data_IF_795873823004
#
_entry.id   IF_795873823004
#
_cell.length_a   1.000
_cell.length_b   1.000
_cell.length_c   1.000
_cell.angle_alpha   90.00
_cell.angle_beta   90.00
_cell.angle_gamma   90.00
#
_symmetry.space_group_name_H-M   'P 1'
#
loop_
_entity.id
_entity.type
_entity.pdbx_description
1 polymer ?
#
# COMPACT_ATOMS: atom_id res chain seq x y z
N UNK A 1 -42.88 -41.87 -31.06
CA UNK A 1 -43.03 -43.00 -30.21
C UNK A 1 -42.68 -41.94 -28.22
N UNK A 2 -43.61 -41.29 -28.33
CA UNK A 2 -44.89 -41.98 -26.90
C UNK A 2 -43.85 -41.42 -26.05
N UNK A 3 -44.46 -40.63 -25.15
CA UNK A 3 -45.53 -40.19 -24.35
C UNK A 3 -44.49 -39.95 -23.04
N UNK A 4 -45.41 -38.30 -22.29
CA UNK A 4 -46.36 -38.20 -21.33
C UNK A 4 -45.97 -38.57 -19.97
N UNK A 5 -46.10 -36.99 -19.39
CA UNK A 5 -47.64 -37.00 -18.37
C UNK A 5 -47.15 -35.86 -17.88
N UNK A 6 -47.80 -35.06 -18.12
CA UNK A 6 -49.26 -34.09 -17.02
C UNK A 6 -49.33 -33.87 -15.69
N UNK A 7 -49.59 -32.39 -15.64
CA UNK A 7 -50.60 -31.61 -15.24
C UNK A 7 -51.19 -31.80 -13.28
N UNK A 8 -51.18 -30.50 -13.44
CA UNK A 8 -52.24 -29.47 -13.51
C UNK A 8 -52.27 -29.14 -11.85
N UNK A 9 -52.48 -27.82 -11.71
CA UNK A 9 -53.88 -26.78 -11.72
C UNK A 9 -54.30 -26.34 -9.97
N UNK A 10 -54.05 -25.31 -10.10
CA UNK A 10 -54.97 -24.56 -9.75
C UNK A 10 -55.60 -24.07 -8.23
N UNK A 11 -55.81 -23.18 -7.51
CA UNK A 11 -56.75 -22.63 -7.13
C UNK A 11 -56.92 -21.88 -6.12
N UNK A 12 -56.93 -20.29 -5.56
CA UNK A 12 -57.50 -19.18 -5.34
C UNK A 12 -58.94 -19.30 -5.25
N UNK A 13 -58.79 -18.87 -3.95
CA UNK A 13 -60.19 -17.90 -3.34
C UNK A 13 -60.18 -17.41 -2.39
N UNK A 14 -60.20 -16.66 -1.74
CA UNK A 14 -60.98 -15.08 -1.23
C UNK A 14 -61.49 -15.34 -0.30
N UNK A 15 -61.78 -14.60 1.47
CA UNK A 15 -63.02 -13.92 1.45
C UNK A 15 -62.84 -13.43 3.24
N UNK A 16 -62.20 -12.20 3.63
CA UNK A 16 -62.89 -11.30 4.12
C UNK A 16 -63.94 -11.81 5.44
N UNK A 17 -63.87 -11.43 6.70
CA UNK A 17 -64.92 -10.76 7.78
C UNK A 17 -64.91 -10.62 8.60
N UNK A 18 -64.57 -9.00 9.08
CA UNK A 18 -65.13 -7.82 10.09
C UNK A 18 -65.78 -8.13 11.31
N UNK A 19 -65.54 -8.43 12.64
CA UNK A 19 -66.01 -6.99 13.76
C UNK A 19 -66.31 -8.57 14.58
N UNK A 20 -66.25 -8.24 16.18
CA UNK A 20 -66.41 -7.09 17.40
C UNK A 20 -66.61 -8.22 18.54
N UNK A 21 -65.72 -7.86 19.61
CA UNK A 21 -66.33 -7.09 21.05
C UNK A 21 -66.41 -8.37 21.77
N UNK A 22 -65.82 -7.93 22.97
CA UNK A 22 -65.70 -7.78 24.81
C UNK A 22 -66.37 -8.93 25.64
N UNK A 23 -65.00 -9.28 26.92
CA UNK A 23 -65.20 -8.92 28.00
C UNK A 23 -65.11 -10.12 28.66
N UNK A 24 -64.42 -10.24 30.08
CA UNK A 24 -64.04 -10.08 30.99
C UNK A 24 -63.85 -11.59 31.61
N UNK A 25 -62.48 -11.65 32.45
CA UNK A 25 -62.65 -11.67 34.03
C UNK A 25 -61.17 -12.16 34.15
N UNK A 26 -60.21 -10.91 35.14
CA UNK A 26 -59.36 -10.48 35.65
C UNK A 26 -59.25 -11.59 37.23
N UNK A 27 -57.84 -12.44 37.76
CA UNK A 27 -57.44 -11.59 39.02
C UNK A 27 -55.68 -12.69 38.61
N UNK A 28 -55.52 -11.14 39.30
CA UNK A 28 -54.58 -10.33 40.50
C UNK A 28 -52.87 -11.20 40.77
N UNK A 29 -52.01 -10.10 40.20
CA UNK A 29 -51.24 -9.45 41.35
C UNK A 29 -49.74 -9.61 40.83
N UNK A 30 -49.40 -8.42 40.28
CA UNK A 30 -47.97 -7.49 40.71
C UNK A 30 -47.53 -6.37 39.65
N UNK A 31 -48.03 -5.09 39.59
CA UNK A 31 -47.61 -4.20 40.20
C UNK A 31 -46.54 -3.37 38.90
N UNK A 32 -47.15 -2.34 37.98
CA UNK A 32 -47.45 -0.92 37.09
C UNK A 32 -46.30 0.06 37.58
N UNK A 33 -45.50 -0.13 36.47
CA UNK A 33 -45.56 1.62 35.60
C UNK A 33 -44.49 1.97 34.76
N UNK A 34 -45.69 2.09 33.40
CA UNK A 34 -45.70 2.74 32.15
C UNK A 34 -44.31 3.30 31.62
N UNK A 35 -44.50 2.88 30.31
CA UNK A 35 -43.85 3.86 29.11
C UNK A 35 -44.63 3.53 27.66
N UNK A 36 -45.41 4.34 27.62
CA UNK A 36 -45.25 5.27 26.31
C UNK A 36 -44.80 5.34 24.98
N UNK A 37 -45.09 3.92 24.09
CA UNK A 37 -45.69 5.11 22.53
C UNK A 37 -44.46 5.77 22.25
N UNK A 38 -43.05 4.77 22.20
CA UNK A 38 -42.42 5.86 20.78
C UNK A 38 -41.54 4.80 20.09
N UNK A 39 -42.53 4.22 19.18
CA UNK A 39 -42.25 3.90 16.89
C UNK A 39 -40.53 5.17 17.43
N UNK A 40 -39.70 4.44 17.69
CA UNK A 40 -38.27 5.04 17.44
C UNK A 40 -38.37 5.21 15.46
N UNK A 41 -38.81 5.78 15.24
CA UNK A 41 -38.52 5.98 13.85
C UNK A 41 -36.98 6.64 13.84
N UNK A 42 -35.88 5.66 14.14
CA UNK A 42 -34.84 5.73 13.43
C UNK A 42 -34.34 6.71 12.68
N UNK A 43 -34.22 8.00 13.06
CA UNK A 43 -33.39 8.82 12.45
C UNK A 43 -32.54 8.21 11.25
N UNK A 44 -32.70 8.09 9.95
CA UNK A 44 -31.83 7.70 8.83
C UNK A 44 -30.28 8.47 9.49
N UNK A 45 -29.53 7.48 9.99
CA UNK A 45 -28.31 7.57 10.24
C UNK A 45 -27.05 7.97 8.73
N UNK A 46 -26.32 9.14 8.48
CA UNK A 46 -25.71 8.87 7.72
C UNK A 46 -24.67 7.76 7.27
N UNK A 47 -25.00 7.16 6.25
CA UNK A 47 -24.03 6.38 6.21
C UNK A 47 -22.41 6.31 6.21
N UNK A 48 -21.86 5.25 6.67
CA UNK A 48 -20.38 5.37 7.07
C UNK A 48 -19.69 4.29 6.09
N UNK A 49 -19.57 4.78 4.93
CA UNK A 49 -19.10 4.00 4.02
C UNK A 49 -16.78 3.20 4.09
N UNK A 50 -16.60 3.80 5.66
CA UNK A 50 -15.83 3.03 5.64
C UNK A 50 -15.58 1.29 5.86
N UNK A 51 -14.49 1.30 5.13
CA UNK A 51 -14.17 -0.17 5.05
C UNK A 51 -14.06 -0.82 3.46
N UNK A 52 -13.91 -2.29 3.24
CA UNK A 52 -13.77 -2.85 2.74
C UNK A 52 -14.61 -3.48 1.13
N UNK A 53 -14.48 -3.16 -0.01
CA UNK A 53 -15.92 -3.22 -0.63
C UNK A 53 -15.56 -3.75 -2.11
N UNK A 54 -16.25 -5.22 -2.25
CA UNK A 54 -15.55 -6.18 -3.14
C UNK A 54 -16.99 -6.34 -4.11
N UNK A 55 -16.65 -6.48 -5.59
CA UNK A 55 -16.97 -6.75 -6.44
C UNK A 55 -18.41 -7.78 -6.46
N UNK A 56 -19.82 -7.52 -7.05
CA UNK A 56 -20.83 -8.18 -6.53
C UNK A 56 -20.97 -9.25 -7.65
N UNK A 57 -20.52 -8.48 -8.70
CA UNK A 57 -20.91 -9.76 -10.08
C UNK A 57 -19.59 -10.46 -10.04
N UNK A 58 -19.85 -11.77 -10.54
CA UNK A 58 -18.40 -12.87 -10.71
C UNK A 58 -18.29 -12.89 -12.19
N UNK A 59 -19.03 -12.26 -13.28
CA UNK A 59 -18.57 -12.65 -14.30
C UNK A 59 -18.25 -11.03 -15.43
N UNK A 60 -17.51 -10.38 -14.24
CA UNK A 60 -16.83 -8.90 -14.44
C UNK A 60 -15.73 -8.55 -13.95
N UNK A 61 -15.13 -7.44 -14.27
CA UNK A 61 -13.54 -6.79 -13.63
C UNK A 61 -13.65 -7.40 -12.39
N UNK A 62 -12.66 -8.29 -11.75
CA UNK A 62 -12.86 -8.19 -10.23
C UNK A 62 -11.55 -7.12 -9.47
N UNK A 63 -12.62 -6.63 -8.48
CA UNK A 63 -11.78 -5.39 -8.01
C UNK A 63 -12.44 -4.87 -6.31
N UNK A 64 -11.16 -4.97 -5.54
CA UNK A 64 -11.59 -4.78 -4.42
C UNK A 64 -11.11 -3.31 -3.73
N UNK A 65 -12.40 -2.48 -3.48
CA UNK A 65 -11.68 -0.91 -2.40
C UNK A 65 -11.88 -1.08 -1.62
N UNK A 66 -10.79 -0.26 -0.81
CA UNK A 66 -11.20 0.01 0.14
C UNK A 66 -11.18 1.85 0.65
N UNK A 67 -12.07 2.16 1.69
CA UNK A 67 -12.41 3.64 1.96
C UNK A 67 -12.00 3.45 3.06
N UNK A 68 -10.98 4.37 3.29
CA UNK A 68 -10.54 5.13 4.79
C UNK A 68 -10.30 6.34 4.92
N UNK A 69 -10.90 7.30 6.11
CA UNK A 69 -10.56 8.41 5.77
C UNK A 69 -11.20 9.01 4.78
N UNK A 70 -10.00 9.45 3.93
CA UNK A 70 -10.42 10.64 2.76
C UNK A 70 -10.23 10.12 1.80
N UNK A 71 -9.74 8.40 1.74
CA UNK A 71 -9.78 8.20 0.44
C UNK A 71 -10.56 6.93 -0.09
N UNK A 72 -10.20 6.79 -1.28
CA UNK A 72 -10.14 5.27 -1.74
C UNK A 72 -9.43 4.68 -2.64
N UNK A 73 -9.43 3.07 -2.36
CA UNK A 73 -8.24 2.03 -3.22
C UNK A 73 -9.02 1.23 -3.96
N UNK A 74 -8.86 1.07 -5.24
CA UNK A 74 -9.28 0.05 -5.46
C UNK A 74 -8.38 -0.58 -6.66
N UNK A 75 -8.02 -2.17 -6.31
CA UNK A 75 -7.33 -3.29 -6.92
C UNK A 75 -8.21 -4.02 -7.56
N UNK A 76 -7.30 -4.17 -8.79
CA UNK A 76 -7.27 -5.71 -9.51
C UNK A 76 -7.26 -6.95 -8.83
N UNK A 77 -8.24 -7.65 -9.00
CA UNK A 77 -8.40 -9.13 -8.16
C UNK A 77 -7.90 -10.49 -9.23
N UNK A 78 -6.76 -10.73 -9.28
CA UNK A 78 -6.35 -11.81 -10.01
C UNK A 78 -6.98 -12.81 -9.65
N UNK A 79 -7.32 -14.51 -10.34
CA UNK A 79 -7.32 -15.73 -9.46
C UNK A 79 -5.91 -16.42 -9.47
N UNK A 80 -5.38 -15.99 -10.29
CA UNK A 80 -3.57 -16.67 -10.64
C UNK A 80 -2.39 -15.60 -9.83
N UNK A 81 -2.74 -14.56 -9.32
CA UNK A 81 -1.29 -13.92 -8.60
C UNK A 81 -2.21 -13.75 -7.34
N UNK A 82 -1.29 -14.37 -6.11
CA UNK A 82 -1.32 -13.29 -4.81
C UNK A 82 -0.93 -11.94 -5.10
N UNK A 83 -0.89 -11.26 -5.99
CA UNK A 83 -1.21 -9.64 -5.40
C UNK A 83 -1.49 -8.85 -6.07
N UNK A 84 -2.41 -8.18 -5.83
CA UNK A 84 -3.70 -7.24 -6.19
C UNK A 84 -2.56 -6.01 -6.78
N UNK A 85 -3.13 -5.36 -8.09
CA UNK A 85 -2.94 -4.66 -8.69
C UNK A 85 -3.82 -3.23 -8.63
N UNK A 86 -3.08 -2.21 -8.55
CA UNK A 86 -3.79 -1.28 -8.69
C UNK A 86 -4.45 -0.50 -10.04
N UNK A 87 -5.97 -0.29 -9.45
CA UNK A 87 -6.60 0.05 -11.02
C UNK A 87 -6.92 2.05 -10.61
N UNK A 88 -6.97 2.11 -8.89
CA UNK A 88 -7.60 3.84 -8.79
C UNK A 88 -6.75 3.76 -7.09
N UNK A 89 -6.61 5.51 -7.29
CA UNK A 89 -5.87 5.76 -5.66
C UNK A 89 -6.76 6.66 -5.78
N UNK A 90 -7.22 7.61 -4.82
CA UNK A 90 -8.04 8.85 -5.07
C UNK A 90 -8.49 9.43 -4.06
N UNK A 91 -9.26 10.66 -3.95
CA UNK A 91 -9.85 11.24 -3.01
C UNK A 91 -11.28 10.60 -2.64
N UNK A 92 -11.48 10.56 -1.14
CA UNK A 92 -13.22 10.23 -0.98
C UNK A 92 -13.87 11.35 -0.17
N UNK A 93 -15.20 11.59 -0.74
CA UNK A 93 -15.59 12.44 0.46
C UNK A 93 -16.73 11.51 0.94
N UNK A 94 -16.83 11.64 2.35
CA UNK A 94 -17.97 11.14 2.96
C UNK A 94 -19.20 12.12 2.90
N UNK A 95 -20.33 10.77 2.93
CA UNK A 95 -21.81 11.54 2.96
C UNK A 95 -22.11 12.48 4.10
N UNK A 96 -22.94 13.29 3.60
CA UNK A 96 -22.87 14.44 4.83
C UNK A 96 -24.69 14.04 5.12
N UNK A 97 -25.22 13.34 3.97
CA UNK A 97 -26.67 13.26 4.60
C UNK A 97 -27.40 11.76 4.37
N UNK A 98 -28.27 11.31 4.21
CA UNK A 98 -28.92 10.00 4.32
C UNK A 98 -29.67 9.98 2.68
N UNK A 99 -29.13 8.66 2.52
CA UNK A 99 -29.79 8.56 0.74
C UNK A 99 -28.60 8.16 -0.41
N UNK A 100 -29.30 8.46 -1.26
CA UNK A 100 -28.02 8.37 -2.61
C UNK A 100 -27.19 9.20 -2.52
N UNK A 101 -25.73 9.37 -3.27
CA UNK A 101 -24.51 10.18 -2.39
C UNK A 101 -23.56 9.72 -3.70
N UNK A 102 -23.27 11.06 -4.48
CA UNK A 102 -22.07 10.88 -5.42
C UNK A 102 -20.85 11.93 -5.14
N UNK A 103 -19.99 10.68 -5.30
CA UNK A 103 -18.84 11.86 -5.37
C UNK A 103 -17.72 11.64 -6.78
N UNK A 104 -17.01 12.94 -6.48
CA UNK A 104 -16.11 12.83 -7.48
C UNK A 104 -14.27 13.00 -6.97
N UNK A 105 -14.08 11.71 -7.40
CA UNK A 105 -12.75 11.37 -6.42
C UNK A 105 -11.72 11.89 -7.44
N UNK A 106 -10.53 12.37 -6.65
CA UNK A 106 -9.63 13.07 -7.53
C UNK A 106 -8.23 12.18 -7.21
N UNK A 107 -7.73 11.95 -8.62
CA UNK A 107 -6.77 10.99 -9.19
C UNK A 107 -5.32 11.23 -7.86
N UNK A 108 -4.87 10.15 -7.31
CA UNK A 108 -3.65 10.55 -7.04
C UNK A 108 -2.56 9.96 -7.75
N UNK A 109 -1.78 11.09 -8.60
CA UNK A 109 -0.83 10.70 -9.81
C UNK A 109 0.25 10.05 -9.16
N UNK A 110 0.49 10.20 -7.75
CA UNK A 110 2.11 9.85 -7.25
C UNK A 110 1.67 8.08 -7.37
N UNK A 111 0.39 7.59 -6.89
CA UNK A 111 0.11 6.33 -7.04
C UNK A 111 0.25 5.77 -8.14
N UNK A 112 -1.20 6.60 -9.16
CA UNK A 112 -1.61 5.60 -10.01
C UNK A 112 -0.96 5.80 -11.86
N UNK A 113 0.11 6.64 -11.61
CA UNK A 113 1.23 6.96 -12.67
C UNK A 113 2.09 5.85 -12.77
N UNK A 114 2.34 4.99 -11.78
CA UNK A 114 3.56 4.23 -12.04
C UNK A 114 2.80 3.01 -11.65
N UNK A 115 1.60 2.56 -11.81
CA UNK A 115 0.78 1.51 -11.42
C UNK A 115 0.29 0.94 -13.01
N UNK A 116 0.86 -0.23 -13.39
CA UNK A 116 0.40 -0.42 -15.37
C UNK A 116 -0.71 -0.24 -15.61
N UNK A 117 -1.57 -0.68 -14.64
CA UNK A 117 -2.57 -1.16 -15.13
C UNK A 117 -3.96 -0.27 -14.34
N UNK A 118 -3.42 1.10 -13.68
CA UNK A 118 -4.25 2.37 -13.00
C UNK A 118 -5.06 2.95 -13.81
N UNK A 119 -5.64 3.63 -13.44
CA UNK A 119 -6.88 4.32 -14.75
C UNK A 119 -5.53 5.60 -14.54
N UNK A 120 -5.80 6.21 -15.60
CA UNK A 120 -5.07 7.82 -16.53
C UNK A 120 -6.12 9.00 -16.04
N UNK A 121 -7.11 8.54 -15.51
CA UNK A 121 -7.86 10.04 -15.52
C UNK A 121 -8.09 10.71 -14.77
N UNK A 122 -7.97 11.47 -14.55
CA UNK A 122 -7.32 12.95 -13.41
C UNK A 122 -8.61 12.79 -12.46
N UNK A 123 -9.76 12.31 -13.10
CA UNK A 123 -10.96 12.62 -12.13
C UNK A 123 -11.91 11.00 -12.32
N UNK A 124 -12.43 10.57 -11.12
CA UNK A 124 -13.37 9.53 -11.21
C UNK A 124 -14.88 9.78 -10.51
N UNK A 125 -15.99 9.05 -11.32
CA UNK A 125 -16.97 9.55 -10.46
C UNK A 125 -17.58 8.33 -9.69
N UNK A 126 -18.20 8.48 -8.40
CA UNK A 126 -18.82 7.65 -7.52
C UNK A 126 -20.17 7.66 -6.98
N UNK A 127 -20.57 6.43 -7.49
CA UNK A 127 -22.15 6.68 -6.67
C UNK A 127 -22.17 5.66 -5.58
N UNK A 128 -23.31 6.12 -4.75
CA UNK A 128 -23.70 4.70 -3.82
C UNK A 128 -25.32 5.12 -3.12
N UNK A 129 -25.75 4.24 -3.84
CA UNK A 129 -27.31 3.87 -3.08
C UNK A 129 -27.42 2.48 -2.89
N UNK A 130 -28.25 2.58 -1.99
CA UNK A 130 -29.12 1.02 -1.57
C UNK A 130 -27.50 0.29 -0.91
N UNK A 131 -26.41 0.80 -0.52
CA UNK A 131 -25.40 -0.11 0.18
C UNK A 131 -24.18 -0.52 -0.96
N UNK A 132 -24.71 0.24 -2.10
CA UNK A 132 -23.54 -0.42 -3.52
C UNK A 132 -23.33 0.95 -4.18
N UNK A 133 -21.71 0.85 -4.49
CA UNK A 133 -20.77 1.71 -4.50
C UNK A 133 -20.67 1.40 -6.00
N UNK A 134 -21.08 2.29 -7.01
CA UNK A 134 -21.30 2.10 -8.63
C UNK A 134 -20.15 2.72 -9.54
N UNK A 135 -19.14 3.09 -10.32
CA UNK A 135 -17.97 3.34 -11.11
C UNK A 135 -17.72 2.83 -12.31
N UNK A 136 -17.50 3.94 -13.31
CA UNK A 136 -17.04 3.03 -14.67
C UNK A 136 -15.26 2.61 -14.72
N UNK A 137 -15.15 1.31 -14.69
CA UNK A 137 -14.02 1.13 -15.10
C UNK A 137 -13.84 1.03 -16.65
N UNK A 138 -11.76 1.42 -16.47
CA UNK A 138 -12.28 1.31 -18.68
C UNK A 138 -10.24 0.81 -18.77
N UNK A 139 -10.15 -0.49 -18.82
CA UNK A 139 -8.88 -0.98 -19.21
C UNK A 139 -9.07 -1.58 -20.51
N UNK A 140 -7.67 -1.87 -21.51
CA UNK A 140 -7.29 -1.90 -22.80
C UNK A 140 -8.77 -1.72 -23.72
N UNK A 141 -9.24 -0.50 -23.80
CA UNK A 141 -10.22 0.40 -24.48
C UNK A 141 -11.77 -0.61 -24.02
N UNK A 142 -11.91 -0.77 -23.22
CA UNK A 142 -13.02 -1.78 -22.85
C UNK A 142 -13.09 -0.58 -21.55
N UNK A 143 -14.99 -0.13 -21.22
CA UNK A 143 -15.75 0.37 -20.54
C UNK A 143 -16.71 -0.38 -19.80
N UNK A 144 -16.60 -0.42 -18.69
CA UNK A 144 -17.57 -1.32 -17.72
C UNK A 144 -18.46 -1.11 -16.65
N UNK A 145 -19.58 -0.83 -16.41
CA UNK A 145 -19.73 -0.61 -14.73
C UNK A 145 -19.40 -1.73 -13.75
N UNK A 146 -18.83 -0.96 -13.04
CA UNK A 146 -18.41 -2.25 -11.35
C UNK A 146 -19.73 -1.44 -10.31
N UNK A 147 -20.24 -2.66 -10.18
CA UNK A 147 -20.61 -2.59 -8.46
C UNK A 147 -19.87 -3.06 -7.28
N UNK A 148 -19.68 -2.58 -6.67
CA UNK A 148 -19.41 -3.27 -4.98
C UNK A 148 -20.37 -3.43 -4.08
N UNK A 149 -20.10 -3.90 -3.12
CA UNK A 149 -20.69 -3.96 -2.48
C UNK A 149 -19.56 -4.60 -0.81
N UNK A 150 -20.54 -3.61 0.08
CA UNK A 150 -19.20 -3.90 1.76
C UNK A 150 -19.16 -4.77 2.44
N UNK A 151 -18.26 -5.28 2.18
CA UNK A 151 -17.53 -7.23 2.81
C UNK A 151 -17.24 -6.74 4.39
N UNK A 152 -17.09 -5.37 4.49
CA UNK A 152 -16.33 -5.45 5.92
C UNK A 152 -15.97 -4.15 6.30
N UNK A 153 -16.25 -3.58 7.70
CA UNK A 153 -16.11 -2.54 8.18
C UNK A 153 -15.12 -2.24 8.99
N UNK A 154 -14.42 -3.19 8.72
CA UNK A 154 -13.07 -2.89 9.16
C UNK A 154 -11.97 -2.47 8.27
N UNK A 155 -11.45 -1.69 8.51
CA UNK A 155 -10.43 -1.29 7.67
C UNK A 155 -9.30 -2.23 7.74
N UNK A 156 -8.54 -3.35 7.16
CA UNK A 156 -7.79 -3.65 7.54
C UNK A 156 -6.36 -2.93 7.54
N UNK A 157 -5.79 -2.84 8.55
CA UNK A 157 -4.78 -2.51 9.37
C UNK A 157 -3.55 -1.82 8.10
N UNK A 158 -3.69 -2.99 6.74
CA UNK A 158 -3.36 -2.48 5.56
C UNK A 158 -4.16 -1.85 4.52
N UNK A 159 -5.24 -1.28 5.21
CA UNK A 159 -6.30 -0.48 4.46
C UNK A 159 -6.48 1.36 5.04
N UNK A 160 -5.39 1.42 6.20
CA UNK A 160 -5.17 2.69 6.42
C UNK A 160 -3.78 3.41 6.00
N UNK A 161 -3.65 3.05 4.49
CA UNK A 161 -2.33 4.28 4.19
C UNK A 161 -2.96 5.37 3.02
N UNK A 162 -4.07 5.80 3.09
CA UNK A 162 -4.28 6.95 2.36
C UNK A 162 -4.94 7.92 3.39
N UNK A 163 -4.74 8.53 4.23
CA UNK A 163 -4.85 10.09 4.97
C UNK A 163 -3.60 10.58 3.95
N UNK A 164 -4.05 11.51 2.88
CA UNK A 164 -3.86 13.02 2.68
C UNK A 164 -3.61 14.05 4.21
N UNK A 165 -2.59 13.47 4.28
CA UNK A 165 -1.80 15.16 5.22
C UNK A 165 -0.34 14.44 4.31
N UNK A 166 0.01 14.82 3.27
CA UNK A 166 0.65 15.17 2.67
C UNK A 166 1.92 15.15 3.90
N UNK A 167 2.84 13.74 4.09
CA UNK A 167 3.95 13.76 5.44
C UNK A 167 3.89 14.90 5.43
N UNK A 168 4.02 15.85 6.65
CA UNK A 168 4.52 17.08 7.06
C UNK A 168 6.19 17.10 6.66
N UNK A 169 6.81 15.75 5.74
CA UNK A 169 7.63 15.84 5.44
C UNK A 169 8.35 15.41 4.06
N UNK A 170 9.27 15.84 3.61
CA UNK A 170 9.86 15.73 2.40
C UNK A 170 10.79 14.46 2.20
N UNK A 171 10.83 13.90 0.98
CA UNK A 171 11.99 13.06 0.23
C UNK A 171 11.87 13.57 -0.56
N UNK A 172 13.29 13.32 -1.08
CA UNK A 172 13.90 13.58 -2.00
C UNK A 172 14.94 12.62 -3.07
N UNK A 173 15.14 11.89 -4.25
CA UNK A 173 16.26 11.45 -4.49
C UNK A 173 17.54 12.19 -4.96
N UNK A 174 18.25 12.18 -4.48
CA UNK A 174 19.83 13.16 -4.35
C UNK A 174 20.57 12.51 -5.26
N UNK A 175 20.76 11.04 -5.43
CA UNK A 175 21.11 10.54 -6.32
C UNK A 175 21.37 9.31 -6.05
N UNK A 176 21.58 8.18 -7.44
CA UNK A 176 21.29 7.06 -7.94
C UNK A 176 22.31 6.71 -8.87
N UNK A 177 22.15 5.27 -8.72
CA UNK A 177 23.34 4.87 -9.41
C UNK A 177 23.04 3.23 -9.58
N UNK A 178 23.94 2.34 -10.21
CA UNK A 178 23.40 1.04 -10.35
C UNK A 178 25.06 -0.01 -10.99
N UNK A 179 25.18 -0.73 -10.19
CA UNK A 179 26.44 -2.06 -10.62
C UNK A 179 25.61 -3.45 -11.33
N UNK A 180 26.66 -3.55 -12.49
CA UNK A 180 25.97 -4.97 -13.31
C UNK A 180 26.78 -5.83 -12.90
N UNK A 181 26.23 -7.02 -12.42
CA UNK A 181 26.83 -8.37 -12.84
C UNK A 181 26.29 -9.10 -13.54
N UNK A 182 26.74 -9.81 -14.47
CA UNK A 182 25.62 -11.14 -15.40
C UNK A 182 24.70 -10.14 -15.83
N UNK A 183 23.20 -10.69 -15.11
CA UNK A 183 22.08 -10.91 -15.39
C UNK A 183 21.20 -9.99 -14.35
N UNK A 184 22.56 -9.43 -13.57
CA UNK A 184 21.72 -8.93 -12.21
C UNK A 184 22.50 -7.52 -12.44
N UNK A 185 21.88 -6.56 -11.93
CA UNK A 185 22.00 -5.09 -10.91
C UNK A 185 21.63 -4.87 -9.66
N UNK A 186 22.53 -4.26 -9.36
CA UNK A 186 22.19 -3.78 -8.10
C UNK A 186 22.17 -2.20 -8.59
N UNK A 187 21.08 -1.43 -7.74
CA UNK A 187 20.43 -0.83 -7.97
C UNK A 187 20.48 0.69 -6.59
N UNK A 188 20.94 1.35 -6.59
CA UNK A 188 20.45 2.76 -5.39
C UNK A 188 20.59 3.66 -5.36
N UNK A 189 19.55 4.45 -4.12
CA UNK A 189 19.45 5.92 -4.25
C UNK A 189 19.77 6.36 -2.96
N UNK A 190 20.22 7.61 -3.20
CA UNK A 190 20.62 8.32 -1.67
C UNK A 190 19.33 9.16 -2.04
N UNK A 191 18.66 9.13 -0.36
CA UNK A 191 16.91 9.50 -0.20
C UNK A 191 17.05 10.67 1.21
N UNK A 192 17.21 11.61 0.78
CA UNK A 192 16.86 13.07 1.41
C UNK A 192 15.57 12.85 2.37
N UNK A 193 15.99 13.18 3.46
CA UNK A 193 14.39 13.48 4.24
C UNK A 193 14.25 14.29 5.72
N UNK A 194 13.07 14.95 5.48
CA UNK A 194 12.71 15.66 6.62
C UNK A 194 11.40 15.39 7.04
N UNK A 195 11.59 15.04 8.39
CA UNK A 195 10.06 15.39 9.09
C UNK A 195 9.83 13.71 8.39
N UNK A 196 10.09 12.64 8.19
CA UNK A 196 9.69 11.55 7.99
C UNK A 196 10.27 10.74 8.71
N UNK A 197 10.88 10.98 10.03
CA UNK A 197 11.38 9.42 10.35
C UNK A 197 10.37 8.87 11.12
N UNK A 198 10.48 7.45 10.87
CA UNK A 198 9.25 6.31 11.01
C UNK A 198 8.37 6.04 9.46
N UNK A 199 8.57 6.89 8.99
CA UNK A 199 7.71 6.56 7.86
C UNK A 199 8.31 5.78 6.92
N UNK A 200 7.18 5.21 6.05
CA UNK A 200 7.82 4.31 4.72
C UNK A 200 8.06 5.06 3.19
N UNK A 201 9.51 5.02 2.54
CA UNK A 201 9.64 5.55 1.97
C UNK A 201 9.66 4.35 0.51
N UNK A 202 8.94 4.49 -0.43
CA UNK A 202 8.66 3.61 -1.51
C UNK A 202 9.51 3.63 -2.65
N UNK A 203 11.02 3.69 -2.90
CA UNK A 203 11.78 4.17 -3.98
C UNK A 203 11.31 2.73 -5.48
N UNK A 204 10.93 3.59 -6.31
CA UNK A 204 10.55 3.11 -7.64
C UNK A 204 12.25 3.22 -8.84
N UNK A 205 12.51 2.16 -9.49
CA UNK A 205 14.00 2.43 -10.13
C UNK A 205 13.69 1.63 -11.48
N UNK A 206 13.38 2.85 -12.54
CA UNK A 206 13.92 2.06 -13.72
C UNK A 206 15.17 2.10 -14.29
N UNK A 207 15.44 0.83 -14.95
CA UNK A 207 16.79 0.59 -15.58
C UNK A 207 16.51 0.78 -17.54
N UNK A 208 17.27 1.73 -17.47
CA UNK A 208 17.05 1.77 -19.19
C UNK A 208 18.78 1.35 -19.99
N UNK A 209 18.71 1.12 -21.01
CA UNK A 209 19.77 0.60 -21.98
C UNK A 209 20.21 1.67 -22.40
N UNK A 210 21.33 1.51 -23.42
CA UNK A 210 21.94 2.94 -24.05
C UNK A 210 21.20 3.83 -25.08
N UNK A 211 19.90 2.98 -25.39
CA UNK A 211 19.26 3.93 -26.72
C UNK A 211 18.02 4.33 -25.83
N UNK A 212 18.18 4.50 -24.27
CA UNK A 212 17.34 4.88 -23.17
C UNK A 212 15.74 4.44 -23.63
N UNK A 213 15.97 2.85 -24.12
CA UNK A 213 14.84 1.71 -23.81
C UNK A 213 14.84 1.16 -22.23
N UNK A 214 13.80 1.37 -21.98
CA UNK A 214 13.57 0.55 -20.24
C UNK A 214 13.29 -0.95 -19.93
N UNK A 215 14.05 -1.41 -19.41
CA UNK A 215 15.00 -2.71 -20.00
C UNK A 215 13.88 -3.47 -18.56
N UNK A 216 14.25 -2.49 -17.64
CA UNK A 216 13.52 -3.22 -16.47
C UNK A 216 13.06 -2.25 -14.92
N UNK A 217 12.24 -2.78 -14.39
CA UNK A 217 12.07 -1.80 -13.29
C UNK A 217 11.82 -2.52 -11.77
N UNK A 218 12.31 -2.01 -10.89
CA UNK A 218 12.26 -3.11 -9.51
C UNK A 218 11.59 -1.46 -8.43
N UNK A 219 10.73 -2.03 -6.99
CA UNK A 219 10.30 -1.41 -6.27
C UNK A 219 10.98 -1.50 -5.08
N UNK A 220 11.47 -0.81 -3.73
CA UNK A 220 12.04 -1.08 -2.82
C UNK A 220 11.43 -0.31 -1.82
N UNK A 221 10.57 -1.19 -0.85
CA UNK A 221 9.98 -0.30 0.23
C UNK A 221 11.05 -0.36 1.83
N UNK A 222 11.68 1.07 2.29
CA UNK A 222 12.08 0.66 3.12
C UNK A 222 11.71 1.78 4.13
N UNK A 223 11.60 1.56 5.72
CA UNK A 223 11.35 2.55 6.53
C UNK A 223 12.39 3.52 6.84
N UNK A 224 11.99 4.82 7.03
CA UNK A 224 12.91 6.44 7.37
C UNK A 224 13.37 6.06 8.69
N UNK A 225 14.57 5.44 9.12
CA UNK A 225 14.56 5.23 10.53
C UNK A 225 15.24 5.94 11.24
N UNK A 226 16.20 7.08 10.31
CA UNK A 226 17.18 8.18 11.04
C UNK A 226 16.59 9.41 10.71
N UNK A 227 16.66 10.60 11.54
CA UNK A 227 16.45 11.81 11.15
C UNK A 227 17.06 12.42 11.03
N UNK A 228 17.10 13.14 9.87
CA UNK A 228 18.25 14.12 9.47
C UNK A 228 19.19 13.54 8.66
N UNK A 229 18.85 12.29 8.08
CA UNK A 229 20.21 12.16 7.48
C UNK A 229 19.96 11.19 5.88
N UNK A 230 21.03 10.99 4.71
CA UNK A 230 21.08 10.66 3.98
C UNK A 230 21.21 9.18 3.95
N UNK A 231 19.97 8.50 3.81
CA UNK A 231 19.61 7.39 3.76
C UNK A 231 19.84 6.51 2.50
N UNK A 232 20.71 5.33 1.83
CA UNK A 232 21.03 4.50 0.64
C UNK A 232 19.55 3.53 0.86
N UNK A 233 18.32 3.48 0.07
CA UNK A 233 17.93 2.36 -0.36
C UNK A 233 18.19 1.75 -1.80
N UNK A 234 18.55 0.32 -1.59
CA UNK A 234 18.61 -0.52 -2.73
C UNK A 234 18.17 -2.00 -3.10
N UNK A 235 17.92 -2.21 -4.33
CA UNK A 235 17.75 -3.75 -4.20
C UNK A 235 18.37 -4.39 -5.33
N UNK A 236 17.88 -5.72 -5.43
CA UNK A 236 19.02 -6.31 -6.70
C UNK A 236 17.77 -6.29 -7.42
N UNK A 237 18.23 -6.25 -8.86
CA UNK A 237 17.46 -6.10 -10.21
C UNK A 237 17.76 -7.44 -10.85
N UNK A 238 16.71 -8.50 -11.87
CA UNK A 238 17.07 -9.14 -12.58
C UNK A 238 17.09 -8.25 -14.01
N UNK A 239 17.93 -8.46 -15.01
CA UNK A 239 18.04 -8.19 -16.23
C UNK A 239 17.67 -9.38 -16.99
N UNK A 240 16.83 -8.56 -18.27
CA UNK A 240 16.49 -9.27 -19.29
C UNK A 240 17.78 -10.21 -19.86
N UNK A 241 17.78 -11.16 -20.59
CA UNK A 241 18.44 -11.79 -21.54
C UNK A 241 19.55 -11.11 -21.89
N UNK A 242 20.92 -11.03 -22.86
CA UNK A 242 21.32 -10.04 -23.51
C UNK A 242 21.45 -8.13 -23.39
N UNK A 243 20.56 -8.37 -22.39
CA UNK A 243 20.71 -6.74 -22.57
C UNK A 243 21.68 -6.23 -21.67
N UNK A 244 21.97 -4.71 -22.08
CA UNK A 244 22.95 -3.89 -21.60
C UNK A 244 22.26 -2.99 -20.95
N UNK A 245 22.23 -2.86 -19.58
CA UNK A 245 21.71 -1.42 -18.98
C UNK A 245 23.27 -0.58 -18.94
N UNK A 246 22.40 0.46 -18.71
CA UNK A 246 23.16 1.78 -18.53
C UNK A 246 23.22 2.88 -17.74
N UNK A 247 21.70 2.88 -18.08
CA UNK A 247 20.99 3.67 -16.77
C UNK A 247 19.87 3.66 -15.55
N UNK A 248 20.16 3.88 -14.51
CA UNK A 248 19.05 3.81 -14.08
C UNK A 248 18.39 5.35 -13.01
N UNK A 249 16.87 5.08 -13.39
CA UNK A 249 16.38 6.35 -12.64
C UNK A 249 15.62 5.85 -11.41
N UNK A 250 15.65 6.69 -10.73
CA UNK A 250 15.05 6.34 -9.04
C UNK A 250 13.80 7.69 -8.91
N UNK A 251 12.88 7.03 -7.94
CA UNK A 251 11.95 8.36 -7.71
C UNK A 251 11.43 7.54 -6.42
N UNK A 252 10.97 8.27 -5.44
CA UNK A 252 10.66 8.21 -4.42
C UNK A 252 9.38 8.51 -3.72
N UNK A 253 8.15 7.62 -2.81
CA UNK A 253 7.13 8.13 -2.61
C UNK A 253 7.43 7.58 -1.02
N UNK A 254 6.53 8.84 -0.17
CA UNK A 254 6.69 8.51 1.09
C UNK A 254 5.04 8.23 1.70
N UNK A 255 4.89 6.93 2.02
CA UNK A 255 3.55 7.11 2.49
C UNK A 255 3.39 7.06 3.97
N UNK A 256 2.19 8.21 4.60
CA UNK A 256 2.56 8.70 6.24
C UNK A 256 1.72 7.83 6.97
N UNK A 257 2.20 6.20 6.60
CA UNK A 257 1.46 4.74 7.38
C UNK A 257 2.81 4.77 8.82
N UNK A 258 3.60 5.62 8.96
CA UNK A 258 4.85 5.04 9.65
C UNK A 258 4.62 5.40 11.24
N UNK A 259 4.97 4.91 11.92
CA UNK A 259 5.01 4.41 13.36
C UNK A 259 5.97 5.95 14.54
N UNK A 260 4.60 6.26 15.37
CA UNK A 260 5.54 7.18 15.88
C UNK A 260 7.18 6.27 16.71
N UNK A 261 8.03 6.42 15.87
CA UNK A 261 9.17 5.56 16.33
C UNK A 261 10.39 6.89 16.61
N UNK A 262 10.95 6.23 17.83
CA UNK A 262 11.89 7.18 17.99
C UNK A 262 13.08 7.10 17.33
N UNK A 263 13.13 8.19 16.71
CA UNK A 263 14.31 8.64 16.09
C UNK A 263 15.66 7.79 16.64
N UNK A 264 16.18 7.09 15.49
CA UNK A 264 16.94 6.09 16.37
C UNK A 264 18.56 6.99 15.95
N UNK A 265 19.91 6.78 16.80
CA UNK A 265 20.89 7.40 16.41
C UNK A 265 21.60 7.18 14.85
N UNK A 266 21.76 8.32 14.90
CA UNK A 266 22.16 8.48 13.25
C UNK A 266 23.64 7.89 13.66
N UNK A 267 24.26 6.81 12.50
CA UNK A 267 25.50 6.34 12.61
C UNK A 267 26.27 7.13 11.48
N UNK A 268 27.27 7.26 11.91
CA UNK A 268 28.57 7.79 10.73
C UNK A 268 28.06 6.41 9.27
N UNK A 269 28.35 7.19 8.27
CA UNK A 269 28.86 6.24 6.95
C UNK A 269 30.37 5.72 7.66
N UNK A 270 30.08 4.25 7.38
CA UNK A 270 31.87 3.37 7.61
C UNK A 270 32.22 3.10 5.87
N UNK A 271 33.33 3.87 5.77
CA UNK A 271 34.21 4.09 4.53
C UNK A 271 34.68 2.74 4.65
N UNK A 272 34.90 2.05 2.90
CA UNK A 272 35.51 1.35 2.85
C UNK A 272 36.12 1.08 1.38
N UNK A 273 37.44 0.93 0.96
CA UNK A 273 38.53 0.52 -0.40
C UNK A 273 37.99 -0.42 -0.77
N UNK A 274 37.99 -0.41 -2.21
CA UNK A 274 37.94 -1.34 -3.06
C UNK A 274 38.49 -2.81 -2.90
N UNK A 275 39.81 -2.45 -2.32
CA UNK A 275 40.89 -3.38 -2.06
C UNK A 275 40.43 -4.21 -0.91
N UNK A 276 39.88 -3.16 0.01
CA UNK A 276 39.41 -4.04 1.52
C UNK A 276 38.10 -3.64 1.77
N UNK A 277 36.84 -4.45 1.15
CA UNK A 277 35.82 -3.96 1.44
C UNK A 277 34.85 -4.68 3.07
N UNK A 278 35.74 -4.31 3.74
CA UNK A 278 35.37 -4.73 5.36
C UNK A 278 34.93 -3.59 6.14
N UNK A 279 33.81 -3.70 6.68
CA UNK A 279 33.12 -2.57 7.25
C UNK A 279 32.93 -2.95 8.93
N UNK A 280 33.67 -2.25 9.92
CA UNK A 280 33.43 -2.41 11.19
C UNK A 280 32.20 -1.17 11.86
N UNK A 281 30.91 -2.11 12.10
CA UNK A 281 30.54 -2.07 12.64
C UNK A 281 30.06 -1.19 13.50
N UNK A 282 30.51 0.30 15.08
CA UNK A 282 30.04 0.09 16.07
C UNK A 282 28.74 0.48 17.06
N UNK A 283 28.21 -0.84 17.63
CA UNK A 283 26.71 0.16 18.63
C UNK A 283 27.51 0.93 19.70
N UNK A 284 27.40 2.25 19.65
CA UNK A 284 27.80 2.86 20.90
C UNK A 284 26.84 2.93 22.02
N UNK A 285 25.46 2.55 21.47
CA UNK A 285 24.45 2.34 22.62
C UNK A 285 24.45 1.62 23.98
N UNK A 286 23.55 1.70 25.06
CA UNK A 286 23.75 0.80 25.75
C UNK A 286 22.63 -0.15 25.68
N UNK A 287 21.96 -0.24 24.24
CA UNK A 287 20.96 -0.96 24.21
C UNK A 287 21.38 -2.39 22.60
N UNK A 288 21.18 -3.41 22.93
CA UNK A 288 21.45 -4.26 21.47
C UNK A 288 20.86 -3.52 20.50
N UNK A 289 21.12 -3.86 19.70
CA UNK A 289 20.74 -3.61 18.21
C UNK A 289 20.39 -4.87 17.48
N UNK A 290 18.77 -4.82 17.50
CA UNK A 290 18.39 -6.32 17.07
C UNK A 290 17.51 -6.16 15.42
N UNK A 291 18.36 -7.00 14.81
CA UNK A 291 18.64 -7.37 13.07
C UNK A 291 18.59 -5.70 12.36
N UNK A 292 19.75 -5.31 12.85
CA UNK A 292 20.26 -4.14 12.08
C UNK A 292 20.11 -4.22 10.00
N UNK A 293 19.53 -3.32 9.67
CA UNK A 293 19.83 -3.32 8.13
C UNK A 293 21.59 -2.55 7.77
N UNK A 294 22.27 -3.13 7.24
CA UNK A 294 23.24 -2.32 6.62
C UNK A 294 23.20 -2.45 5.01
N UNK A 295 22.75 -0.73 4.71
CA UNK A 295 23.22 -0.66 3.06
C UNK A 295 24.51 -0.25 2.77
N UNK A 296 24.96 -0.70 1.52
CA UNK A 296 26.17 -0.62 1.06
C UNK A 296 25.52 0.66 -0.01
N UNK A 297 26.46 1.33 0.22
CA UNK A 297 26.64 2.41 -1.49
C UNK A 297 28.19 2.37 -2.09
N UNK A 298 28.61 1.68 -2.80
CA UNK A 298 29.68 2.17 -3.95
C UNK A 298 30.04 3.04 -4.86
N UNK A 299 31.23 3.72 -4.91
CA UNK A 299 31.27 4.77 -5.61
C UNK A 299 32.95 4.55 -6.47
N UNK A 300 32.27 5.24 -7.82
CA UNK A 300 34.00 5.50 -8.60
C UNK A 300 34.48 6.72 -7.67
N UNK A 301 35.46 6.76 -8.78
CA UNK A 301 36.70 7.83 -8.39
C UNK A 301 35.66 9.46 -8.88
N UNK A 302 35.11 9.28 -9.81
CA UNK A 302 34.43 10.14 -9.97
C UNK A 302 32.99 10.07 -8.88
N UNK A 303 33.04 9.54 -7.75
CA UNK A 303 31.60 10.13 -7.14
C UNK A 303 30.51 9.47 -7.15
N UNK A 304 30.47 8.73 -8.41
CA UNK A 304 29.11 7.95 -9.28
C UNK A 304 28.98 6.97 -8.46
N UNK A 305 27.38 7.04 -7.73
CA UNK A 305 27.47 5.45 -7.87
C UNK A 305 27.39 4.36 -8.52
N UNK A 306 27.92 3.29 -8.38
CA UNK A 306 28.59 1.77 -8.97
C UNK A 306 28.14 1.02 -8.77
N UNK A 307 27.03 0.64 -7.48
CA UNK A 307 26.55 -0.27 -6.95
C UNK A 307 26.78 -0.51 -5.37
N UNK A 308 26.08 -1.82 -5.62
CA UNK A 308 25.74 -1.61 -3.21
C UNK A 308 25.49 -3.29 -2.97
N UNK A 309 25.02 -2.89 -1.86
CA UNK A 309 24.41 -3.90 -1.18
C UNK A 309 24.26 -4.32 0.15
N UNK A 310 23.29 -4.77 0.24
CA UNK A 310 22.60 -5.01 1.84
C UNK A 310 23.55 -6.54 2.82
N UNK A 311 23.58 -5.98 4.14
CA UNK A 311 23.63 -7.06 4.69
C UNK A 311 22.71 -6.88 6.09
N UNK A 312 22.47 -8.11 6.72
CA UNK A 312 21.39 -8.63 7.55
C UNK A 312 22.01 -8.99 8.93
N UNK A 313 22.77 -8.19 9.97
CA UNK A 313 23.18 -8.89 10.84
C UNK A 313 22.36 -9.26 12.15
N UNK A 314 22.35 -10.17 12.49
CA UNK A 314 21.11 -10.60 13.37
C UNK A 314 21.01 -9.80 14.34
N UNK A 315 22.25 -9.54 15.10
CA UNK A 315 22.29 -8.64 16.22
C UNK A 315 23.64 -7.76 16.19
N UNK A 316 23.83 -6.67 17.11
CA UNK A 316 24.61 -5.65 17.23
C UNK A 316 24.57 -5.20 18.80
N UNK A 317 25.84 -6.49 19.21
CA UNK A 317 25.29 -6.20 21.30
C UNK A 317 25.87 -4.48 21.54
N UNK A 318 24.87 -4.15 22.28
CA UNK A 318 25.13 -2.74 23.44
C UNK A 318 26.99 -2.75 23.29
N UNK A 319 27.24 -1.36 23.11
CA UNK A 319 28.93 -1.36 23.11
C UNK A 319 29.49 -2.21 22.55
N UNK A 320 29.40 -2.84 21.46
CA UNK A 320 29.99 -3.41 20.31
C UNK A 320 29.95 -3.54 19.09
N UNK A 321 30.69 -4.63 18.53
CA UNK A 321 30.94 -4.04 17.45
C UNK A 321 30.62 -5.77 16.37
N UNK A 322 30.37 -5.60 14.92
CA UNK A 322 30.16 -6.07 13.73
C UNK A 322 30.74 -5.86 13.02
N UNK A 323 31.54 -6.98 12.09
CA UNK A 323 32.13 -6.55 10.94
C UNK A 323 31.40 -7.23 9.94
N UNK A 324 31.37 -6.44 9.09
CA UNK A 324 30.44 -6.65 7.74
C UNK A 324 31.86 -6.89 6.86
N UNK A 325 31.74 -8.62 6.21
CA UNK A 325 32.73 -8.98 5.66
C UNK A 325 32.55 -9.68 4.09
N UNK A 326 31.05 -10.47 4.54
CA UNK A 326 30.77 -11.18 3.30
C UNK A 326 29.65 -10.71 2.66
N UNK A 327 29.74 -9.81 2.88
CA UNK A 327 28.22 -9.09 1.97
C UNK A 327 28.54 -9.03 0.36
N UNK A 328 27.40 -9.67 -0.24
CA UNK A 328 27.06 -10.01 -1.78
C UNK A 328 27.00 -8.86 -2.40
N UNK A 329 28.04 -8.47 -2.81
CA UNK A 329 28.53 -6.91 -3.74
C UNK A 329 27.97 -7.08 -5.08
N UNK A 330 27.22 -6.45 -5.44
CA UNK A 330 27.36 -6.28 -7.34
C UNK A 330 28.00 -5.02 -7.42
N UNK A 331 28.92 -4.44 -8.25
CA UNK A 331 29.44 -3.06 -8.14
C UNK A 331 30.30 -3.39 -10.00
N UNK A 332 30.41 -2.19 -10.31
CA UNK A 332 30.80 -1.89 -11.63
C UNK A 332 33.27 -2.38 -11.57
N UNK A 333 33.19 -2.64 -12.16
CA UNK A 333 34.57 -2.42 -12.32
C UNK A 333 35.30 -1.72 -11.92
N UNK A 334 35.19 -0.19 -12.13
CA UNK A 334 35.94 0.76 -11.63
C UNK A 334 35.50 1.74 -10.32
N UNK A 335 34.75 0.25 -9.30
CA UNK A 335 34.74 0.76 -8.21
C UNK A 335 35.82 1.24 -7.24
N UNK A 336 35.72 2.42 -6.66
CA UNK A 336 36.70 3.10 -5.95
C UNK A 336 36.46 2.91 -4.12
N UNK A 337 35.32 3.06 -3.82
CA UNK A 337 34.99 3.23 -2.45
C UNK A 337 33.86 2.59 -2.07
N UNK A 338 33.06 2.26 -1.34
CA UNK A 338 32.03 1.77 -0.73
C UNK A 338 31.47 2.26 0.85
N UNK A 339 30.60 3.02 0.75
CA UNK A 339 29.87 3.68 2.69
C UNK A 339 29.22 2.37 3.00
N UNK A 340 29.10 1.90 4.18
CA UNK A 340 27.75 1.30 4.83
C UNK A 340 27.44 2.37 6.02
N UNK A 341 26.26 1.69 5.53
CA UNK A 341 24.73 2.83 6.19
C UNK A 341 24.29 1.61 7.42
N UNK A 342 24.05 2.31 8.29
CA UNK A 342 23.18 1.06 9.54
C UNK A 342 22.04 1.88 9.74
N UNK A 343 21.14 1.06 9.32
CA UNK A 343 19.60 1.43 9.58
C UNK A 343 18.90 0.95 10.48
N UNK A 344 18.09 1.65 11.84
CA UNK A 344 18.27 0.68 12.80
C UNK A 344 16.71 0.85 12.47
N UNK A 345 15.69 -0.28 12.37
CA UNK A 345 14.58 -0.65 12.96
C UNK A 345 13.75 -0.78 14.05
N UNK A 346 12.73 0.39 14.92
CA UNK A 346 12.70 0.09 16.40
C UNK A 346 12.24 -1.38 16.82
N UNK A 347 12.47 -1.88 17.43
CA UNK A 347 12.63 -3.57 17.89
C UNK A 347 11.05 -3.45 18.22
N UNK A 348 9.59 -3.92 17.48
CA UNK A 348 8.38 -4.18 18.34
C UNK A 348 9.07 -4.91 19.81
#
# INVERSE_FOLDING_TARGET
>A
MKTAGMARHLGALGTAFALVVGLSACSASADKAESDGGSTTATPEVPDLSGVWDTVDADGPQQQAVISGSTITINWLSDDTSDPMLYWAGSFEAPSSTGSYSWSSANDHGQTDTALLASSDESKEFSYAEGQINYEVSALGETSTVTLEQTSTTVPETADAASSDAAAGTASVVDSGMGVDGDYAWVSAMIEHDGLTGEFATVLFNIYDENDELIASEEQVEVLGTAGTTFPIGTQVSLPAESTASRVDATVSVSDYGSSQEAMPVVEAIEATADDLRFTVQNTTSKDWTDPRIAIVCHNDAGEIVGGGVDFPNAIPANGEFLVKDSTLITAEDTATCDAYVQLEASN
#
